data_IF_154649937968
#
_entry.id   IF_154649937968
#
_cell.length_a   1.000
_cell.length_b   1.000
_cell.length_c   1.000
_cell.angle_alpha   90.00
_cell.angle_beta   90.00
_cell.angle_gamma   90.00
#
_symmetry.space_group_name_H-M   'P 1'
#
loop_
_entity.id
_entity.type
_entity.pdbx_description
1 polymer ?
#
# COMPACT_ATOMS: atom_id res chain seq x y z
N UNK A 1 -21.44 -47.15 -48.05
CA UNK A 1 -20.22 -47.04 -46.54
C UNK A 1 -20.32 -45.33 -46.53
N UNK A 2 -20.81 -44.86 -45.29
CA UNK A 2 -20.72 -43.15 -45.14
C UNK A 2 -19.03 -43.49 -44.91
N UNK A 3 -18.00 -42.47 -45.99
CA UNK A 3 -17.25 -41.64 -45.13
C UNK A 3 -17.15 -40.82 -44.22
N UNK A 4 -16.69 -41.15 -43.02
CA UNK A 4 -16.65 -40.06 -42.08
C UNK A 4 -15.22 -39.24 -42.45
N UNK A 5 -15.04 -38.28 -42.50
CA UNK A 5 -14.16 -36.93 -43.14
C UNK A 5 -14.36 -35.97 -41.96
N UNK A 6 -13.39 -36.23 -40.90
CA UNK A 6 -13.58 -35.48 -39.45
C UNK A 6 -11.52 -35.84 -39.62
N UNK A 7 -11.32 -35.00 -40.59
CA UNK A 7 -10.02 -33.73 -40.44
C UNK A 7 -10.38 -32.67 -41.04
N UNK A 8 -10.93 -31.30 -40.32
CA UNK A 8 -10.05 -30.50 -41.01
C UNK A 8 -8.93 -30.42 -41.36
N UNK A 9 -8.73 -30.08 -42.70
CA UNK A 9 -7.22 -29.92 -43.60
C UNK A 9 -6.85 -28.32 -42.64
N UNK A 10 -6.15 -28.67 -41.26
CA UNK A 10 -5.98 -27.25 -40.93
C UNK A 10 -4.53 -26.56 -41.76
N UNK A 11 -4.56 -25.67 -42.60
CA UNK A 11 -4.10 -24.99 -43.35
C UNK A 11 -2.88 -24.51 -42.90
N UNK A 12 -1.98 -24.87 -42.44
CA UNK A 12 -0.69 -24.08 -41.55
C UNK A 12 -0.57 -22.54 -42.05
N UNK A 13 -1.35 -22.13 -43.27
CA UNK A 13 -1.58 -20.86 -43.42
C UNK A 13 -2.74 -20.00 -42.73
N UNK A 14 -3.85 -20.60 -42.28
CA UNK A 14 -4.83 -20.36 -41.86
C UNK A 14 -4.52 -20.03 -40.54
N UNK A 15 -3.59 -21.05 -39.83
CA UNK A 15 -2.68 -20.59 -38.61
C UNK A 15 -1.97 -19.78 -38.34
N UNK A 16 -1.12 -19.56 -39.43
CA UNK A 16 0.12 -18.42 -39.49
C UNK A 16 -0.99 -16.90 -39.53
N UNK A 17 -2.31 -16.91 -40.60
CA UNK A 17 -2.77 -15.95 -40.04
C UNK A 17 -3.55 -15.61 -38.64
N UNK A 18 -3.91 -16.77 -38.30
CA UNK A 18 -4.46 -16.34 -36.95
C UNK A 18 -3.71 -15.56 -36.17
N UNK A 19 -2.56 -16.39 -35.89
CA UNK A 19 -1.21 -16.38 -34.98
C UNK A 19 -0.99 -14.81 -35.00
N UNK A 20 -0.76 -14.41 -36.45
CA UNK A 20 -0.26 -13.39 -37.01
C UNK A 20 -1.20 -12.17 -36.41
N UNK A 21 -2.59 -12.05 -36.73
CA UNK A 21 -3.42 -11.23 -36.30
C UNK A 21 -3.34 -10.98 -35.28
N UNK A 22 -3.78 -12.30 -34.45
CA UNK A 22 -3.42 -11.98 -32.94
C UNK A 22 -2.40 -11.76 -31.97
N UNK A 23 -1.51 -11.88 -32.46
CA UNK A 23 0.12 -11.04 -32.47
C UNK A 23 -0.36 -9.67 -32.71
N UNK A 24 -0.43 -8.89 -33.80
CA UNK A 24 -0.50 -7.49 -34.22
C UNK A 24 -1.88 -7.29 -33.22
N UNK A 25 -2.81 -7.86 -32.86
CA UNK A 25 -3.91 -7.29 -31.55
C UNK A 25 -3.14 -7.14 -30.25
N UNK A 26 -2.92 -7.92 -30.02
CA UNK A 26 -1.99 -7.85 -28.80
C UNK A 26 -0.67 -6.75 -28.41
N UNK A 27 -0.15 -6.56 -29.71
CA UNK A 27 1.33 -5.75 -29.64
C UNK A 27 0.76 -4.47 -29.74
N UNK A 28 -0.74 -3.71 -30.55
CA UNK A 28 -1.01 -3.21 -30.28
C UNK A 28 -1.19 -2.11 -29.82
N UNK A 29 -1.58 -2.45 -28.20
CA UNK A 29 -1.27 -1.72 -27.42
C UNK A 29 -0.08 -0.84 -26.83
N UNK A 30 0.84 -1.75 -26.50
CA UNK A 30 2.44 -1.99 -26.41
C UNK A 30 2.72 -0.72 -27.86
N UNK A 31 2.62 -0.94 -28.99
CA UNK A 31 3.10 -0.09 -30.06
C UNK A 31 2.04 1.51 -29.97
N UNK A 32 1.21 1.53 -29.48
CA UNK A 32 0.84 3.03 -29.37
C UNK A 32 0.77 3.43 -27.59
N UNK A 33 1.64 3.04 -27.03
CA UNK A 33 1.90 3.18 -25.51
C UNK A 33 2.86 4.56 -25.57
N UNK A 34 4.04 4.50 -26.62
CA UNK A 34 4.58 5.91 -26.80
C UNK A 34 3.81 7.42 -27.73
N UNK A 35 2.53 6.67 -27.77
CA UNK A 35 1.39 8.65 -28.49
C UNK A 35 0.72 8.81 -27.50
N UNK A 36 0.44 8.06 -26.57
CA UNK A 36 -0.58 8.40 -25.77
C UNK A 36 0.14 9.25 -24.51
N UNK A 37 -0.08 10.83 -24.42
CA UNK A 37 0.80 11.63 -23.52
C UNK A 37 0.75 10.92 -22.44
N UNK A 38 1.02 10.85 -21.27
CA UNK A 38 0.73 10.30 -19.96
C UNK A 38 0.58 11.91 -18.90
N UNK A 39 -1.19 12.12 -19.32
CA UNK A 39 -1.29 13.05 -18.42
C UNK A 39 -1.16 12.84 -16.85
N UNK A 40 -0.17 14.05 -16.52
CA UNK A 40 0.09 13.99 -14.94
C UNK A 40 -0.70 14.79 -13.87
N UNK A 41 -1.34 13.85 -13.98
CA UNK A 41 -3.01 14.08 -13.19
C UNK A 41 -2.66 13.62 -11.88
N UNK A 42 -2.24 15.04 -11.47
CA UNK A 42 -2.00 15.02 -9.85
C UNK A 42 -3.03 15.49 -8.81
N UNK A 43 -3.79 14.65 -8.39
CA UNK A 43 -4.65 14.24 -7.28
C UNK A 43 -4.36 14.69 -6.04
N UNK A 44 -5.10 15.12 -5.28
CA UNK A 44 -5.13 15.03 -3.57
C UNK A 44 -5.52 14.16 -3.29
N UNK A 45 -4.06 13.98 -2.49
CA UNK A 45 -4.48 12.49 -1.60
C UNK A 45 -5.65 12.54 -0.63
N UNK A 46 -6.52 11.36 -0.84
CA UNK A 46 -7.37 11.05 -0.02
C UNK A 46 -7.60 9.62 1.05
N UNK A 47 -6.93 9.52 2.48
CA UNK A 47 -7.22 8.12 2.63
C UNK A 47 -8.19 7.99 3.35
N UNK A 48 -8.53 6.42 3.35
CA UNK A 48 -9.65 5.97 3.56
C UNK A 48 -10.02 4.96 2.01
N UNK A 49 -11.09 5.33 1.86
CA UNK A 49 -11.61 4.33 1.04
C UNK A 49 -13.32 5.47 -0.03
N UNK A 50 -12.95 5.24 -1.39
CA UNK A 50 -14.18 6.72 -1.63
C UNK A 50 -15.47 6.35 -1.60
N UNK A 51 -16.18 5.51 -0.78
CA UNK A 51 -17.85 4.93 -0.56
C UNK A 51 -17.51 5.11 0.77
N UNK A 52 -16.57 5.32 1.98
CA UNK A 52 -16.38 5.69 3.32
C UNK A 52 -15.66 6.63 3.97
N UNK A 53 -14.92 6.59 5.09
CA UNK A 53 -14.25 7.22 6.16
C UNK A 53 -13.39 8.12 5.22
N UNK A 54 -13.24 9.42 5.07
CA UNK A 54 -12.38 9.79 4.47
C UNK A 54 -11.40 10.79 4.78
N UNK A 55 -10.00 10.79 4.95
CA UNK A 55 -9.38 12.13 5.34
C UNK A 55 -8.52 12.76 4.46
N UNK A 56 -8.79 14.01 3.94
CA UNK A 56 -7.95 14.17 2.92
C UNK A 56 -6.79 14.63 3.18
N UNK A 57 -5.45 14.87 2.91
CA UNK A 57 -3.96 15.23 3.09
C UNK A 57 -4.05 16.40 2.71
N UNK A 58 -2.89 17.18 2.82
CA UNK A 58 -2.79 18.82 1.97
C UNK A 58 -1.34 18.15 1.47
N UNK A 59 -1.65 17.28 0.31
CA UNK A 59 -0.63 17.22 -0.83
C UNK A 59 -1.20 16.70 -1.79
N UNK A 60 -0.32 16.31 -2.87
CA UNK A 60 -0.92 15.96 -4.08
C UNK A 60 -0.03 15.24 -4.61
N UNK A 61 -0.80 14.08 -5.27
CA UNK A 61 0.43 12.83 -5.97
C UNK A 61 -0.53 11.80 -7.03
N UNK A 62 -0.13 11.41 -7.64
CA UNK A 62 -0.44 10.76 -9.04
C UNK A 62 -1.26 9.53 -8.50
N UNK A 63 -2.56 9.19 -8.67
CA UNK A 63 -3.43 7.95 -8.68
C UNK A 63 -1.85 6.90 -9.12
N UNK A 64 -1.57 6.04 -8.29
CA UNK A 64 -1.47 4.80 -8.73
C UNK A 64 -2.24 3.55 -8.91
N UNK A 65 -2.07 3.22 -10.26
CA UNK A 65 -2.38 1.81 -10.56
C UNK A 65 -1.79 0.33 -9.95
N UNK A 66 -0.98 0.40 -9.55
CA UNK A 66 -0.03 -0.58 -8.76
C UNK A 66 -0.28 -0.70 -7.71
N UNK A 67 -0.86 -0.04 -7.20
CA UNK A 67 -1.44 -0.39 -5.68
C UNK A 67 -2.42 -1.66 -5.90
N UNK A 68 -2.19 -2.10 -4.44
CA UNK A 68 -3.19 -3.21 -4.46
C UNK A 68 -4.88 -2.55 -4.38
N UNK A 69 -4.86 -1.88 -3.08
CA UNK A 69 -6.00 -0.85 -2.81
C UNK A 69 -5.91 0.61 -3.61
N UNK A 70 -6.78 1.20 -3.07
CA UNK A 70 -6.71 2.96 -3.21
C UNK A 70 -5.27 3.41 -2.87
N UNK A 71 -4.94 4.13 -3.63
CA UNK A 71 -3.26 4.21 -3.48
C UNK A 71 -2.59 5.49 -4.05
N UNK A 72 -1.66 5.77 -4.11
CA UNK A 72 -1.16 7.01 -4.90
C UNK A 72 0.74 7.01 -4.95
N UNK A 73 1.10 7.16 -5.64
CA UNK A 73 2.04 7.47 -6.09
C UNK A 73 2.61 8.80 -5.82
N UNK A 74 3.16 8.94 -4.55
CA UNK A 74 4.49 10.20 -4.58
C UNK A 74 5.70 9.95 -4.42
N UNK A 75 6.34 10.60 -5.57
CA UNK A 75 7.67 10.30 -5.55
C UNK A 75 8.01 8.58 -5.87
N UNK A 76 9.16 8.42 -5.09
CA UNK A 76 9.10 6.70 -4.80
C UNK A 76 8.42 6.24 -3.53
N UNK A 77 7.74 7.08 -3.31
CA UNK A 77 6.61 6.49 -2.09
C UNK A 77 5.39 5.59 -2.53
N UNK A 78 5.26 4.41 -2.49
CA UNK A 78 3.54 4.03 -3.11
C UNK A 78 2.91 4.15 -1.38
N UNK A 79 1.89 5.22 -1.55
CA UNK A 79 1.40 5.26 -0.41
C UNK A 79 -0.21 4.51 -0.81
N UNK A 80 -0.70 3.51 0.00
CA UNK A 80 -1.90 2.94 -0.03
C UNK A 80 -2.88 2.67 1.30
N UNK A 81 -4.25 2.82 0.92
CA UNK A 81 -4.78 2.91 1.74
C UNK A 81 -6.34 2.33 2.21
N UNK A 82 -7.10 1.99 3.05
CA UNK A 82 -8.57 1.79 3.07
C UNK A 82 -9.53 1.12 4.53
N UNK A 83 -10.31 1.68 4.28
CA UNK A 83 -11.57 1.18 5.41
C UNK A 83 -11.29 0.22 5.61
N UNK A 84 -11.45 -0.98 6.84
CA UNK A 84 -12.00 -2.26 6.90
C UNK A 84 -12.58 -1.91 8.31
N UNK A 85 -13.13 -3.35 8.32
CA UNK A 85 -14.27 -4.03 9.55
C UNK A 85 -13.13 -3.75 10.95
N UNK A 86 -13.10 -3.35 11.92
CA UNK A 86 -11.91 -3.25 13.06
C UNK A 86 -12.71 -4.58 13.87
N UNK A 87 -11.43 -5.08 14.62
CA UNK A 87 -11.50 -5.93 15.16
C UNK A 87 -11.26 -5.78 16.77
N UNK A 88 -11.69 -6.67 17.33
CA UNK A 88 -11.61 -6.70 18.85
C UNK A 88 -9.91 -6.27 19.16
N UNK A 89 -9.05 -6.44 18.48
CA UNK A 89 -7.60 -6.17 18.35
C UNK A 89 -7.17 -5.31 17.52
N UNK A 90 -7.05 -4.14 17.56
CA UNK A 90 -6.89 -3.19 16.47
C UNK A 90 -5.22 -3.36 15.92
N UNK A 91 -4.56 -4.03 16.48
CA UNK A 91 -2.94 -4.57 16.43
C UNK A 91 -2.98 -6.02 15.15
N UNK A 92 -3.75 -7.10 15.45
CA UNK A 92 -3.91 -8.00 14.76
C UNK A 92 -4.30 -7.72 13.29
N UNK A 93 -5.55 -6.32 13.54
CA UNK A 93 -5.76 -6.03 12.20
C UNK A 93 -4.95 -4.92 11.31
N UNK A 94 -4.11 -4.51 11.83
CA UNK A 94 -2.98 -3.87 11.13
C UNK A 94 -2.01 -4.43 10.38
N UNK A 95 -1.81 -5.52 11.24
CA UNK A 95 -0.44 -6.64 11.20
C UNK A 95 -1.08 -7.49 9.97
N UNK A 96 -2.28 -7.91 9.93
CA UNK A 96 -3.17 -8.74 8.79
C UNK A 96 -2.94 -7.40 7.77
N UNK A 97 -3.60 -6.44 7.49
CA UNK A 97 -3.97 -5.16 6.17
C UNK A 97 -1.85 -5.55 6.05
N UNK A 98 -1.45 -4.97 6.69
CA UNK A 98 0.22 -5.01 6.23
C UNK A 98 0.43 -6.22 5.70
N UNK A 99 0.65 -6.81 6.28
CA UNK A 99 0.52 -8.66 5.05
C UNK A 99 0.01 -8.22 3.93
N UNK A 100 -1.47 -8.21 3.85
CA UNK A 100 -2.70 -7.83 2.86
C UNK A 100 -1.62 -6.96 1.38
N UNK A 101 -1.52 -5.63 1.92
CA UNK A 101 -0.85 -4.48 1.20
C UNK A 101 0.43 -4.67 0.57
N UNK A 102 1.44 -5.13 1.95
CA UNK A 102 2.96 -5.02 1.71
C UNK A 102 3.41 -6.21 0.77
N UNK A 103 2.67 -7.08 0.46
CA UNK A 103 3.43 -8.71 0.12
C UNK A 103 3.91 -9.19 0.79
N UNK A 104 4.58 -8.80 1.56
CA UNK A 104 5.40 -9.70 2.65
C UNK A 104 4.83 -8.94 4.07
N UNK A 105 4.83 -10.26 4.91
CA UNK A 105 4.43 -9.87 6.30
C UNK A 105 5.67 -9.32 6.91
N UNK A 106 4.92 -7.87 7.88
CA UNK A 106 5.98 -7.85 8.82
C UNK A 106 6.91 -8.70 9.98
N UNK A 107 8.19 -8.27 10.65
CA UNK A 107 8.40 -9.15 11.45
C UNK A 107 7.12 -9.95 12.64
N UNK A 108 6.99 -10.98 12.92
CA UNK A 108 5.55 -10.72 14.56
C UNK A 108 6.08 -10.21 15.61
N UNK A 109 7.18 -10.05 16.01
CA UNK A 109 7.84 -8.91 16.81
C UNK A 109 8.40 -7.88 16.44
N UNK A 110 7.59 -7.56 15.55
CA UNK A 110 7.99 -5.88 15.36
C UNK A 110 7.32 -5.01 16.50
N UNK A 111 8.11 -3.93 16.98
CA UNK A 111 7.32 -3.10 18.07
C UNK A 111 6.47 -2.26 17.44
N UNK A 112 5.25 -1.84 17.87
CA UNK A 112 3.76 -1.21 17.72
C UNK A 112 3.85 0.26 18.57
N UNK A 113 4.13 1.04 17.95
CA UNK A 113 3.95 2.49 18.58
C UNK A 113 2.57 2.76 18.72
N UNK A 114 2.08 3.49 19.91
CA UNK A 114 0.72 3.44 20.34
C UNK A 114 0.39 4.67 20.72
N UNK A 115 -0.74 5.70 20.41
CA UNK A 115 -1.19 7.17 20.71
C UNK A 115 -2.66 7.06 20.42
N UNK A 116 -3.10 7.41 21.40
CA UNK A 116 -4.83 6.99 21.52
C UNK A 116 -5.55 5.85 20.40
N UNK A 117 -6.26 5.91 19.83
CA UNK A 117 -6.87 5.08 18.50
C UNK A 117 -6.21 4.74 17.38
N UNK A 118 -4.87 5.60 17.57
CA UNK A 118 -3.66 5.35 16.19
C UNK A 118 -2.80 4.03 17.24
N UNK A 119 -2.03 3.53 15.91
CA UNK A 119 -1.37 2.84 15.87
C UNK A 119 -0.11 2.60 14.19
N UNK A 120 1.17 2.78 14.89
CA UNK A 120 2.01 2.23 13.87
C UNK A 120 2.94 1.15 13.64
N UNK A 121 3.48 0.89 12.90
CA UNK A 121 4.56 -0.40 12.44
C UNK A 121 5.52 -0.12 11.29
N UNK A 122 6.91 -0.30 11.71
CA UNK A 122 8.12 -0.14 10.84
C UNK A 122 8.56 -1.36 10.56
N UNK A 123 8.28 -1.80 9.03
CA UNK A 123 8.55 -2.76 8.71
C UNK A 123 9.97 -2.82 7.90
N UNK A 124 10.97 -2.28 8.24
CA UNK A 124 12.25 -2.65 7.52
C UNK A 124 13.10 -3.46 6.63
N UNK A 125 12.48 -4.68 6.57
CA UNK A 125 12.55 -5.97 5.87
C UNK A 125 12.10 -5.36 4.27
N UNK A 126 10.53 -4.64 4.24
CA UNK A 126 9.74 -4.13 2.97
C UNK A 126 10.19 -2.54 2.85
N UNK A 127 10.59 -2.02 3.90
CA UNK A 127 10.57 -0.81 3.65
C UNK A 127 9.68 -0.34 3.37
N UNK A 128 8.55 -0.95 4.75
CA UNK A 128 7.21 -0.24 4.86
C UNK A 128 6.68 0.47 6.13
N UNK A 129 5.74 1.39 6.21
CA UNK A 129 4.96 1.51 7.77
C UNK A 129 3.52 1.47 7.62
N UNK A 130 3.42 0.98 8.00
CA UNK A 130 1.77 0.59 8.21
C UNK A 130 1.58 1.59 9.32
N UNK A 131 0.19 2.17 9.23
CA UNK A 131 -0.56 2.98 9.75
C UNK A 131 -1.72 2.43 10.49
N UNK A 132 -2.59 2.51 11.22
CA UNK A 132 -4.30 2.43 12.05
C UNK A 132 -4.54 3.53 12.34
N UNK A 133 -5.75 3.93 12.26
CA UNK A 133 -6.55 4.38 13.48
C UNK A 133 -8.05 4.06 12.93
N UNK A 134 -8.31 3.94 14.36
CA UNK A 134 -9.59 3.10 14.54
C UNK A 134 -10.66 4.42 15.08
N UNK A 135 -11.48 4.16 14.37
CA UNK A 135 -13.07 5.15 14.02
C UNK A 135 -13.97 4.74 15.14
N UNK A 136 -14.08 6.58 15.22
CA UNK A 136 -15.43 6.80 16.71
C UNK A 136 -16.61 7.38 15.76
N UNK A 137 -17.19 7.24 16.70
CA UNK A 137 -19.23 7.89 16.51
C UNK A 137 -19.39 7.32 15.19
N UNK A 138 -19.83 8.11 13.83
CA UNK A 138 -20.48 7.26 12.98
C UNK A 138 -19.25 6.01 12.40
N UNK A 139 -18.42 5.85 12.43
CA UNK A 139 -17.14 5.53 12.15
C UNK A 139 -16.67 4.21 12.96
N UNK A 140 -17.20 4.23 13.84
CA UNK A 140 -17.25 3.28 15.45
C UNK A 140 -17.52 2.37 14.59
N UNK A 141 -16.03 1.12 15.09
CA UNK A 141 -16.23 -0.49 14.49
C UNK A 141 -15.48 -0.31 12.98
N UNK A 142 -15.09 0.72 12.27
CA UNK A 142 -14.34 0.71 11.03
C UNK A 142 -12.74 1.22 11.77
N UNK A 143 -11.51 0.61 10.75
CA UNK A 143 -10.46 0.96 11.08
C UNK A 143 -10.04 1.85 9.62
N UNK A 144 -9.15 2.15 9.82
CA UNK A 144 -8.78 3.26 8.57
C UNK A 144 -7.36 2.33 8.76
N UNK A 145 -6.71 2.15 7.77
CA UNK A 145 -5.26 1.32 7.53
C UNK A 145 -4.50 1.96 6.34
N UNK A 146 -3.34 2.84 6.58
CA UNK A 146 -2.48 3.09 5.22
C UNK A 146 -0.96 2.13 5.36
N UNK A 147 -0.76 2.17 4.08
CA UNK A 147 0.69 1.42 4.16
C UNK A 147 1.74 1.90 2.87
N UNK A 148 2.33 2.93 3.29
CA UNK A 148 3.44 4.04 2.90
C UNK A 148 4.80 2.72 2.26
N UNK A 149 5.00 2.64 1.39
CA UNK A 149 6.32 1.69 1.19
C UNK A 149 7.51 2.64 0.09
N UNK A 150 8.39 2.46 -0.06
CA UNK A 150 9.53 3.27 -0.34
C UNK A 150 10.71 3.41 0.14
N UNK A 151 11.59 4.06 -0.22
CA UNK A 151 12.83 4.72 0.53
C UNK A 151 12.36 5.61 1.70
N UNK A 152 13.38 5.49 3.34
CA UNK A 152 13.12 5.95 4.14
C UNK A 152 12.67 7.24 4.11
N UNK A 153 13.93 7.62 3.84
CA UNK A 153 14.11 9.78 3.45
C UNK A 153 12.64 10.06 2.43
N UNK A 154 12.03 9.21 2.17
CA UNK A 154 10.79 9.80 1.26
C UNK A 154 9.26 9.69 2.19
N UNK A 155 9.91 8.40 2.31
CA UNK A 155 8.73 7.53 3.56
C UNK A 155 8.34 8.08 4.78
N UNK A 156 9.86 8.46 5.41
CA UNK A 156 9.63 9.48 6.73
C UNK A 156 8.65 10.44 6.53
N UNK A 157 8.67 11.84 5.79
CA UNK A 157 8.01 12.90 5.94
C UNK A 157 6.20 12.68 5.58
N UNK A 158 6.18 11.51 4.65
CA UNK A 158 5.11 11.07 4.35
C UNK A 158 4.21 10.99 6.07
N UNK A 159 4.99 9.82 6.36
CA UNK A 159 4.37 9.29 7.37
C UNK A 159 4.27 9.75 8.54
N UNK A 160 5.22 11.36 8.73
CA UNK A 160 4.58 11.88 9.73
C UNK A 160 3.39 12.90 9.49
N UNK A 161 3.23 13.27 8.30
CA UNK A 161 1.68 13.76 7.91
C UNK A 161 0.39 12.98 8.23
N UNK A 162 0.46 11.73 7.55
CA UNK A 162 -0.49 10.69 7.89
C UNK A 162 -0.76 10.68 9.59
N UNK A 163 0.51 10.68 10.20
CA UNK A 163 0.36 10.36 11.68
C UNK A 163 -0.27 11.61 11.94
N UNK A 164 0.28 12.93 11.89
CA UNK A 164 0.03 14.33 12.22
C UNK A 164 -1.42 14.57 11.96
N UNK A 165 -1.82 13.87 10.96
CA UNK A 165 -3.75 13.60 10.63
C UNK A 165 -4.51 12.66 11.81
N UNK A 166 -3.67 11.70 12.19
CA UNK A 166 -4.18 11.00 13.22
C UNK A 166 -4.07 10.75 14.44
N UNK A 167 -3.12 11.89 14.96
CA UNK A 167 -2.85 11.99 16.46
C UNK A 167 -2.87 13.34 16.71
N UNK A 168 -3.08 14.37 15.69
CA UNK A 168 -2.99 15.84 16.10
C UNK A 168 -0.77 16.42 16.62
N UNK A 169 -0.40 15.23 16.65
CA UNK A 169 1.50 15.24 16.92
C UNK A 169 2.19 14.68 15.84
N UNK A 170 3.40 15.00 15.94
CA UNK A 170 4.26 14.94 15.29
C UNK A 170 4.93 13.36 15.39
N UNK A 171 5.67 13.23 14.42
CA UNK A 171 6.25 11.83 14.72
C UNK A 171 7.92 12.01 15.68
N UNK A 172 7.80 11.06 17.18
CA UNK A 172 8.69 10.93 17.56
C UNK A 172 9.95 10.81 16.97
N UNK A 173 10.91 11.82 16.95
CA UNK A 173 12.20 11.70 16.45
C UNK A 173 12.91 10.44 16.25
N UNK A 174 12.79 9.50 16.85
CA UNK A 174 13.58 8.07 17.28
C UNK A 174 12.46 7.13 16.27
N UNK A 175 11.55 7.60 15.88
CA UNK A 175 10.91 7.08 15.04
C UNK A 175 10.82 7.56 13.86
N UNK A 176 11.15 8.89 13.42
CA UNK A 176 11.63 8.96 11.98
C UNK A 176 12.85 8.51 11.83
N UNK A 177 14.02 8.77 12.81
CA UNK A 177 15.09 7.99 12.44
C UNK A 177 15.20 6.22 12.42
N UNK A 178 14.69 5.67 12.99
CA UNK A 178 13.86 4.29 12.61
C UNK A 178 13.61 3.98 11.01
N UNK A 179 12.34 4.93 10.97
CA UNK A 179 11.85 4.91 9.37
C UNK A 179 13.25 5.26 8.55
N UNK A 180 13.92 6.13 8.44
CA UNK A 180 14.80 6.66 7.73
C UNK A 180 16.63 5.67 7.82
N UNK A 181 16.19 4.81 8.66
CA UNK A 181 17.46 4.17 8.63
C UNK A 181 17.84 2.92 7.10
N UNK A 182 19.03 2.43 7.09
CA UNK A 182 18.65 1.57 6.16
C UNK A 182 18.45 0.24 6.24
N UNK A 183 17.54 -0.06 5.47
CA UNK A 183 17.17 -2.18 5.83
C UNK A 183 18.79 -2.61 6.02
N UNK A 184 18.61 -3.28 7.71
CA UNK A 184 19.06 -3.85 8.28
C UNK A 184 19.13 -5.42 7.66
N UNK A 185 19.60 -5.85 6.63
CA UNK A 185 19.66 -7.37 6.24
C UNK A 185 20.39 -7.75 7.38
N UNK A 186 19.57 -8.36 8.49
CA UNK A 186 20.36 -9.31 9.30
C UNK A 186 20.00 -9.59 10.91
N UNK A 187 19.23 -10.70 11.06
CA UNK A 187 18.18 -10.42 12.04
C UNK A 187 19.15 -9.98 13.61
N UNK A 188 18.48 -9.32 13.94
CA UNK A 188 18.88 -8.43 15.36
C UNK A 188 18.08 -7.22 15.64
N UNK A 189 16.73 -7.26 16.33
CA UNK A 189 15.94 -6.30 15.72
C UNK A 189 16.21 -5.86 17.19
N UNK A 190 15.76 -4.35 16.48
CA UNK A 190 16.50 -2.58 17.21
C UNK A 190 15.51 -3.19 18.43
N UNK A 191 15.55 -3.53 19.85
CA UNK A 191 14.84 -3.03 21.02
C UNK A 191 15.42 -1.85 21.47
N UNK A 192 13.61 -1.17 20.58
CA UNK A 192 13.58 0.71 21.23
C UNK A 192 13.39 0.37 22.96
N UNK A 193 13.80 0.76 23.40
CA UNK A 193 13.67 0.89 25.02
C UNK A 193 12.42 2.05 25.14
N UNK A 194 11.26 2.09 25.06
CA UNK A 194 10.00 2.22 24.92
C UNK A 194 9.81 1.81 27.30
N UNK A 195 10.37 2.99 28.01
CA UNK A 195 10.38 2.89 29.11
C UNK A 195 8.89 3.96 29.11
N UNK A 196 7.85 3.23 30.04
CA UNK A 196 6.42 3.14 30.45
C UNK A 196 5.95 4.56 31.32
N UNK A 197 6.26 5.75 30.94
CA UNK A 197 6.05 6.89 32.14
C UNK A 197 4.11 6.73 32.21
N UNK A 198 4.20 5.61 33.61
CA UNK A 198 3.02 6.05 34.24
C UNK A 198 2.90 6.89 35.05
N UNK A 199 1.78 7.53 34.68
CA UNK A 199 1.16 8.97 35.32
C UNK A 199 0.47 8.37 36.54
N UNK A 200 0.66 8.95 37.38
CA UNK A 200 -0.05 8.54 38.58
C UNK A 200 -1.69 9.38 38.63
N UNK A 201 -2.49 8.45 39.02
CA UNK A 201 -3.72 9.09 39.12
C UNK A 201 -4.31 10.53 39.66
#
# INVERSE_FOLDING_TARGET
MTQYRLQPTADRRWWLTLFGVTAVVLALPALLLPVVPVRTVSDRVVLGSQEGWNIPLDMSCRPSTDALMEGWRCGDVLAQTMNVEGGTDPERTLRRMMRAMAFVPPPADAEILREGPARMIIDDSTRSVGMSLEGSGENEGLTMVVVLTGPGGQVAPMADTVWQEYTGRELPEIVREAIQAPSYGGGGGLRIPFEPQVVPA
#
